data_IF_392847297999
#
_entry.id   IF_392847297999
#
_cell.length_a   1.000
_cell.length_b   1.000
_cell.length_c   1.000
_cell.angle_alpha   90.00
_cell.angle_beta   90.00
_cell.angle_gamma   90.00
#
_symmetry.space_group_name_H-M   'P 1'
#
loop_
_entity.id
_entity.type
_entity.pdbx_description
1 polymer ?
#
# COMPACT_ATOMS: atom_id res chain seq x y z
N UNK A 1 1.32 -9.19 10.44
CA UNK A 1 0.21 -8.13 10.23
C UNK A 1 0.67 -7.59 8.57
N UNK A 2 -0.31 -8.03 8.04
CA UNK A 2 0.26 -7.18 6.56
C UNK A 2 0.65 -5.46 6.18
N UNK A 3 0.78 -4.98 7.71
CA UNK A 3 0.86 -3.89 8.21
C UNK A 3 -0.62 -2.60 7.66
N UNK A 4 -0.27 -1.35 7.62
CA UNK A 4 -1.53 -0.42 7.32
C UNK A 4 -2.58 -0.90 6.36
N UNK A 5 -2.46 -1.66 5.68
CA UNK A 5 -2.96 -2.07 4.19
C UNK A 5 -3.81 -3.52 4.12
N UNK A 6 -5.52 -3.56 4.34
CA UNK A 6 -6.03 -4.14 4.06
C UNK A 6 -6.34 -4.76 2.30
N UNK A 7 -7.00 -5.39 1.77
CA UNK A 7 -7.12 -5.70 0.58
C UNK A 7 -6.56 -6.77 0.26
N UNK A 8 -5.02 -7.59 0.61
CA UNK A 8 -4.82 -8.56 0.41
C UNK A 8 -5.11 -9.87 0.62
N UNK A 9 -6.09 -10.11 1.02
CA UNK A 9 -6.71 -11.21 1.35
C UNK A 9 -7.96 -11.17 -0.29
N UNK A 10 -8.06 -10.12 -0.58
CA UNK A 10 -8.75 -10.17 -2.36
C UNK A 10 -8.08 -9.95 -3.30
N UNK A 11 -6.89 -9.90 -2.76
CA UNK A 11 -5.24 -9.87 -3.86
C UNK A 11 -5.24 -11.71 -4.32
N UNK A 12 -5.37 -11.98 -3.16
CA UNK A 12 -4.77 -13.72 -2.95
C UNK A 12 -5.97 -14.30 -3.38
N UNK A 13 -7.15 -14.00 -3.44
CA UNK A 13 -8.66 -14.48 -3.51
C UNK A 13 -8.43 -14.49 -5.40
N UNK A 14 -8.35 -13.32 -6.06
CA UNK A 14 -8.37 -13.39 -7.48
C UNK A 14 -7.29 -14.32 -7.90
N UNK A 15 -6.17 -13.82 -7.46
CA UNK A 15 -5.55 -14.68 -7.74
C UNK A 15 -5.37 -16.17 -7.61
N UNK A 16 -6.01 -16.76 -6.50
CA UNK A 16 -6.31 -18.22 -6.62
C UNK A 16 -7.06 -18.60 -7.09
N UNK A 17 -8.27 -17.38 -7.91
CA UNK A 17 -8.89 -18.04 -9.08
C UNK A 17 -8.69 -17.91 -10.17
N UNK A 18 -7.58 -17.38 -10.88
CA UNK A 18 -6.77 -17.29 -12.07
C UNK A 18 -7.54 -15.82 -12.60
N UNK A 19 -7.94 -14.92 -12.04
CA UNK A 19 -8.80 -13.69 -12.63
C UNK A 19 -8.44 -12.27 -12.24
N UNK A 20 -6.50 -12.37 -11.37
CA UNK A 20 -6.56 -11.36 -11.21
C UNK A 20 -5.36 -11.00 -12.40
N UNK A 21 -5.09 -10.17 -13.32
CA UNK A 21 -5.01 -9.43 -14.31
C UNK A 21 -4.36 -7.95 -14.37
N UNK A 22 -4.50 -7.51 -12.92
CA UNK A 22 -3.30 -6.83 -12.95
C UNK A 22 -3.44 -6.23 -11.20
N UNK A 23 -2.51 -5.81 -10.99
CA UNK A 23 -2.47 -5.08 -9.68
C UNK A 23 -1.50 -3.93 -9.65
N UNK A 24 -1.89 -2.37 -9.34
CA UNK A 24 -1.16 -1.24 -10.00
C UNK A 24 -1.11 -0.88 -8.09
N UNK A 25 0.19 -0.10 -7.48
CA UNK A 25 0.36 0.41 -6.14
C UNK A 25 0.29 1.65 -6.44
N UNK A 26 -0.31 2.44 -5.81
CA UNK A 26 -0.35 4.11 -5.73
C UNK A 26 0.09 4.68 -4.73
N UNK A 27 1.27 5.42 -4.65
CA UNK A 27 1.90 6.45 -3.79
C UNK A 27 1.74 7.67 -4.47
N UNK A 28 0.60 8.70 -3.73
CA UNK A 28 0.67 9.47 -3.36
C UNK A 28 1.24 10.79 -2.29
N UNK A 29 1.82 11.84 -2.69
CA UNK A 29 2.65 12.38 -1.33
C UNK A 29 2.78 14.14 -1.71
N UNK A 30 2.99 15.32 -0.75
CA UNK A 30 3.48 16.62 -1.29
C UNK A 30 4.40 16.78 -1.67
N UNK A 31 4.49 17.32 -2.90
CA UNK A 31 5.79 17.90 -3.62
C UNK A 31 6.95 18.97 -2.92
N UNK A 32 7.66 18.81 -2.64
CA UNK A 32 8.77 19.54 -1.66
C UNK A 32 8.15 20.15 -0.33
N UNK A 33 7.87 19.60 0.47
CA UNK A 33 7.35 19.67 1.73
C UNK A 33 8.37 18.66 2.32
N UNK A 34 9.43 18.15 1.97
CA UNK A 34 10.03 17.39 3.38
C UNK A 34 9.18 15.94 4.14
N UNK A 35 8.12 15.80 3.81
CA UNK A 35 7.00 15.10 4.21
C UNK A 35 7.40 13.75 3.40
N UNK A 36 8.38 13.75 1.99
CA UNK A 36 8.37 12.52 1.39
C UNK A 36 8.60 11.55 2.30
N UNK A 37 7.57 10.03 2.53
CA UNK A 37 7.64 9.36 3.80
C UNK A 37 9.19 8.75 3.55
N UNK A 38 10.12 7.92 4.67
CA UNK A 38 11.71 7.51 4.34
C UNK A 38 11.46 6.41 2.95
N UNK A 39 10.38 5.73 2.74
CA UNK A 39 10.06 4.84 1.60
C UNK A 39 10.26 5.17 0.70
N UNK A 40 10.33 6.51 0.48
CA UNK A 40 10.49 7.26 -0.86
C UNK A 40 11.62 8.12 -1.00
N UNK A 41 12.37 8.21 -0.29
CA UNK A 41 13.37 9.07 -0.49
C UNK A 41 14.94 8.89 -1.33
N UNK A 42 14.38 7.64 -2.20
CA UNK A 42 15.25 7.46 -3.11
C UNK A 42 14.56 6.82 -4.44
N UNK A 43 13.42 7.49 -4.44
CA UNK A 43 12.76 8.11 -5.96
C UNK A 43 12.73 8.93 -6.53
N UNK A 44 12.68 9.25 -7.97
CA UNK A 44 12.49 10.70 -8.43
C UNK A 44 10.83 10.88 -7.84
N UNK A 45 10.79 12.34 -7.94
CA UNK A 45 9.63 12.80 -7.80
C UNK A 45 8.15 12.50 -8.34
N UNK A 46 8.16 11.52 -9.22
CA UNK A 46 7.55 10.90 -10.68
C UNK A 46 8.36 9.23 -10.67
N UNK A 47 7.20 8.13 -10.84
CA UNK A 47 8.25 6.94 -10.81
C UNK A 47 6.76 5.77 -11.50
N UNK A 48 7.22 5.06 -12.38
CA UNK A 48 6.05 4.53 -12.94
C UNK A 48 7.15 3.08 -13.57
N UNK A 49 6.94 2.32 -12.96
CA UNK A 49 7.41 0.78 -13.38
C UNK A 49 7.13 -0.52 -12.51
N UNK A 50 7.52 -1.34 -12.76
CA UNK A 50 7.14 -2.70 -12.24
C UNK A 50 7.30 -2.35 -10.35
N UNK A 51 6.92 -3.29 -9.88
CA UNK A 51 7.16 -3.17 -8.02
C UNK A 51 8.66 -3.68 -8.29
N UNK A 52 9.20 -4.66 -8.97
CA UNK A 52 10.73 -5.31 -8.88
C UNK A 52 11.53 -3.77 -8.99
N UNK A 53 11.24 -3.07 -9.94
CA UNK A 53 12.16 -1.56 -10.40
C UNK A 53 11.94 -0.75 -9.26
N UNK A 54 11.33 -0.77 -8.50
CA UNK A 54 10.51 0.39 -7.16
C UNK A 54 11.72 -0.16 -6.12
N UNK A 55 11.34 -1.52 -6.04
CA UNK A 55 11.99 -2.35 -5.27
C UNK A 55 13.54 -2.13 -5.04
N UNK A 56 14.33 -2.34 -6.29
CA UNK A 56 15.51 -2.22 -6.76
C UNK A 56 15.86 -0.42 -6.12
N UNK A 57 14.88 0.21 -6.35
CA UNK A 57 15.32 2.05 -5.79
C UNK A 57 15.29 2.47 -4.92
N UNK A 58 14.64 1.50 -3.63
CA UNK A 58 14.40 1.57 -2.15
C UNK A 58 14.12 0.40 -1.51
N UNK A 59 15.32 -0.78 -1.28
CA UNK A 59 14.48 -2.06 -0.88
C UNK A 59 14.54 -1.91 0.58
N UNK A 60 14.90 -0.91 1.41
CA UNK A 60 14.33 -0.97 3.16
C UNK A 60 12.78 -0.71 3.26
N UNK A 61 12.08 0.13 2.54
CA UNK A 61 11.55 0.58 2.99
C UNK A 61 9.80 -0.05 2.04
N UNK A 62 9.75 -0.97 1.28
CA UNK A 62 8.34 -1.10 0.11
C UNK A 62 7.79 -2.02 0.62
N UNK A 63 7.91 -2.27 1.85
CA UNK A 63 7.36 -3.73 2.79
C UNK A 63 5.74 -3.99 2.14
N UNK A 64 5.13 -2.83 2.20
CA UNK A 64 3.95 -2.44 1.47
C UNK A 64 3.46 -3.07 -0.24
N UNK A 65 4.49 -2.48 -0.36
CA UNK A 65 4.79 -2.81 -2.31
C UNK A 65 4.37 -4.19 -2.41
N UNK A 66 6.02 -4.82 -1.81
CA UNK A 66 6.15 -6.08 -2.17
C UNK A 66 4.98 -7.32 -1.61
N UNK A 67 4.55 -6.95 0.03
CA UNK A 67 3.48 -7.71 0.05
C UNK A 67 2.38 -7.25 -0.92
N UNK A 68 2.04 -6.56 -1.05
CA UNK A 68 0.80 -6.52 -2.60
C UNK A 68 1.57 -7.36 -3.58
N UNK A 69 2.52 -6.91 -4.13
CA UNK A 69 2.63 -8.15 -5.33
C UNK A 69 2.86 -9.43 -4.77
N UNK A 70 3.24 -9.83 -3.83
CA UNK A 70 3.12 -11.03 -3.59
C UNK A 70 2.20 -11.96 -3.66
N UNK A 71 0.91 -11.04 -2.79
CA UNK A 71 -0.45 -11.40 -3.01
C UNK A 71 -1.08 -11.50 -3.72
N UNK A 72 -0.33 -10.53 -5.14
CA UNK A 72 -0.69 -10.72 -6.80
C UNK A 72 -0.20 -11.20 -7.64
N UNK A 73 0.75 -12.39 -7.18
CA UNK A 73 1.59 -13.10 -7.05
C UNK A 73 2.59 -12.86 -8.45
N UNK A 74 3.17 -11.69 -8.48
CA UNK A 74 4.42 -11.41 -9.03
C UNK A 74 4.62 -10.08 -8.83
N UNK A 75 6.19 -9.81 -8.48
CA UNK A 75 6.70 -8.51 -8.51
C UNK A 75 6.70 -8.00 -9.73
N UNK A 76 6.95 -8.57 -10.74
CA UNK A 76 7.34 -8.22 -12.03
C UNK A 76 6.44 -7.66 -13.00
N UNK A 77 4.87 -8.04 -12.63
CA UNK A 77 3.12 -7.80 -12.83
C UNK A 77 2.83 -7.16 -12.31
N UNK A 78 3.29 -6.72 -11.01
CA UNK A 78 2.38 -5.42 -10.57
C UNK A 78 2.88 -4.57 -10.63
N UNK A 79 2.42 -3.29 -11.08
CA UNK A 79 2.83 -1.98 -11.26
C UNK A 79 2.75 -0.91 -9.93
N UNK A 80 3.66 -0.10 -10.28
CA UNK A 80 4.36 1.08 -9.34
C UNK A 80 4.14 1.96 -9.64
N UNK A 81 3.18 3.05 -8.96
CA UNK A 81 3.09 4.16 -9.46
C UNK A 81 3.60 5.28 -7.95
N UNK A 82 4.28 6.51 -8.33
CA UNK A 82 4.77 7.58 -7.36
C UNK A 82 4.14 8.59 -8.37
N UNK A 83 3.36 9.66 -7.69
CA UNK A 83 3.02 10.75 -8.04
C UNK A 83 2.92 11.84 -6.75
N UNK A 84 3.33 13.40 -7.24
CA UNK A 84 3.34 14.18 -6.44
C UNK A 84 1.86 15.08 -6.26
N UNK A 85 1.25 15.65 -5.07
CA UNK A 85 0.35 16.10 -5.09
C UNK A 85 0.75 17.82 -4.57
N UNK A 86 -0.61 18.05 -4.21
CA UNK A 86 -0.89 19.62 -3.66
C UNK A 86 -0.30 19.20 -1.88
N UNK A 87 0.23 20.57 -1.77
CA UNK A 87 0.91 20.33 -0.41
C UNK A 87 -0.26 20.43 0.51
N UNK A 88 -1.02 20.73 -0.09
CA UNK A 88 -2.62 20.53 1.12
C UNK A 88 -3.29 19.06 0.93
N UNK A 89 -2.80 18.65 -0.23
CA UNK A 89 -3.54 17.23 -0.03
C UNK A 89 -2.82 16.33 1.09
N UNK A 90 -3.52 15.40 1.70
CA UNK A 90 -2.86 14.08 2.58
C UNK A 90 -1.92 12.83 1.97
N UNK A 91 -0.86 12.61 2.07
CA UNK A 91 -0.21 11.30 1.78
C UNK A 91 -1.34 10.41 1.81
N UNK A 92 -1.11 10.02 0.49
CA UNK A 92 -2.26 8.35 0.05
C UNK A 92 -1.40 7.47 -0.38
N UNK A 93 -1.93 6.06 0.02
CA UNK A 93 -1.52 4.70 -0.56
C UNK A 93 -2.28 4.46 -1.19
N UNK A 94 -2.80 3.84 -2.29
CA UNK A 94 -3.84 3.07 -2.87
C UNK A 94 -3.21 1.75 -3.54
N UNK A 95 -4.00 0.66 -3.63
CA UNK A 95 -3.70 -0.84 -4.53
C UNK A 95 -4.73 -0.95 -5.04
N UNK A 96 -5.11 -1.00 -6.08
CA UNK A 96 -6.12 -1.16 -7.50
C UNK A 96 -5.66 -2.66 -7.94
N UNK A 97 -6.96 -3.38 -8.12
CA UNK A 97 -6.74 -5.35 -8.39
C UNK A 97 -7.89 -5.34 -9.61
N UNK A 98 -7.46 -5.28 -10.59
CA UNK A 98 -8.44 -5.69 -12.01
C UNK A 98 -8.16 -7.22 -12.68
N UNK A 99 -9.58 -7.84 -12.34
CA UNK A 99 -9.86 -8.89 -13.16
C UNK A 99 -10.67 -8.83 -14.26
N UNK A 100 -10.92 -9.93 -14.57
CA UNK A 100 -12.14 -10.33 -15.73
C UNK A 100 -13.68 -9.76 -15.13
N UNK A 101 -13.83 -10.26 -14.07
CA UNK A 101 -15.34 -10.25 -13.40
C UNK A 101 -15.02 -9.48 -12.66
N UNK A 102 -13.98 -9.31 -11.80
CA UNK A 102 -14.17 -8.57 -10.74
C UNK A 102 -13.13 -7.30 -10.76
N UNK A 103 -12.97 -6.97 -9.36
CA UNK A 103 -11.78 -6.18 -9.10
C UNK A 103 -12.28 -4.98 -7.75
N UNK A 104 -10.87 -4.70 -7.11
CA UNK A 104 -11.23 -4.07 -6.07
C UNK A 104 -9.80 -2.59 -5.92
N UNK A 105 -10.62 -1.16 -5.39
CA UNK A 105 -9.74 -0.47 -5.31
C UNK A 105 -9.82 -0.12 -3.69
N UNK A 106 -8.30 -0.19 -2.98
CA UNK A 106 -8.24 0.21 -1.67
C UNK A 106 -7.41 1.66 -1.62
N UNK A 107 -8.02 2.72 -0.84
CA UNK A 107 -7.07 3.86 -0.74
C UNK A 107 -6.99 4.10 0.76
N UNK A 108 -5.75 4.42 1.36
CA UNK A 108 -5.61 4.55 2.85
C UNK A 108 -4.93 6.39 2.25
N UNK A 109 -5.33 7.12 3.41
CA UNK A 109 -4.98 8.43 3.45
C UNK A 109 -4.51 8.33 5.09
N UNK A 110 -3.47 9.50 5.63
CA UNK A 110 -3.06 9.70 6.66
C UNK A 110 -2.73 10.87 6.96
N UNK A 111 -4.34 12.07 7.82
CA UNK A 111 -4.02 12.92 7.91
C UNK A 111 -3.00 13.04 9.56
N UNK A 112 -2.29 14.23 9.78
CA UNK A 112 -1.49 14.75 10.62
C UNK A 112 -2.63 14.15 12.10
N UNK A 113 -2.58 13.38 13.01
CA UNK A 113 -2.58 13.50 14.43
C UNK A 113 -2.29 14.99 15.40
N UNK A 114 -3.66 15.72 16.01
CA UNK A 114 -3.20 16.47 16.67
C UNK A 114 -2.03 18.10 15.77
N UNK A 115 -2.00 18.01 14.52
CA UNK A 115 -1.31 18.53 14.03
C UNK A 115 0.43 18.31 13.83
N UNK A 116 1.01 17.05 14.33
CA UNK A 116 1.79 16.76 13.97
C UNK A 116 1.96 15.62 12.69
N UNK A 117 3.19 15.49 12.18
CA UNK A 117 2.81 13.93 11.23
C UNK A 117 3.55 13.38 12.36
N UNK A 118 2.85 12.40 13.14
CA UNK A 118 2.95 11.38 13.69
C UNK A 118 3.03 10.43 12.69
N UNK A 119 3.95 9.61 13.14
CA UNK A 119 4.82 8.14 12.46
C UNK A 119 3.64 6.90 12.43
N UNK A 120 4.14 6.04 12.20
CA UNK A 120 3.17 4.93 11.90
C UNK A 120 2.05 4.52 12.58
N UNK A 121 1.16 5.62 13.26
CA UNK A 121 0.01 4.99 14.38
C UNK A 121 -0.96 4.20 13.35
N UNK A 122 -1.38 4.20 12.50
CA UNK A 122 -2.25 3.18 11.66
C UNK A 122 -1.74 1.68 11.64
N UNK A 123 -0.21 1.98 11.72
CA UNK A 123 0.22 0.34 11.47
C UNK A 123 0.35 -0.36 13.10
N UNK A 124 1.07 0.63 14.02
CA UNK A 124 0.69 -0.06 15.39
C UNK A 124 -1.03 -0.06 15.80
N UNK A 125 -1.95 0.55 15.16
CA UNK A 125 -3.30 0.13 15.92
C UNK A 125 -3.70 -1.28 14.70
N UNK A 126 -3.01 -1.60 13.43
CA UNK A 126 -3.51 -2.48 12.88
C UNK A 126 -3.24 -4.04 13.72
N UNK A 127 -2.11 -3.46 14.63
CA UNK A 127 -1.72 -4.45 15.58
C UNK A 127 -2.72 -5.13 16.38
N UNK A 128 -3.13 -3.68 17.57
CA UNK A 128 -4.15 -3.69 17.98
C UNK A 128 -5.27 -4.68 17.61
N UNK A 129 -5.73 -4.52 16.84
CA UNK A 129 -7.04 -4.05 15.95
C UNK A 129 -7.33 -6.15 15.30
N UNK A 130 -5.61 -6.74 15.40
CA UNK A 130 -5.16 -8.00 14.89
C UNK A 130 -5.57 -8.67 16.54
N UNK A 131 -4.50 -8.46 17.09
CA UNK A 131 -4.80 -8.72 18.79
C UNK A 131 -6.16 -9.15 19.43
N UNK A 132 -6.72 -7.97 18.88
CA UNK A 132 -8.45 -7.60 19.39
C UNK A 132 -9.06 -9.18 18.41
N UNK A 133 -9.32 -9.40 17.38
CA UNK A 133 -9.68 -10.47 16.52
C UNK A 133 -9.09 -11.67 17.32
N UNK A 134 -7.90 -11.69 17.44
CA UNK A 134 -7.52 -13.08 17.85
C UNK A 134 -7.95 -13.41 19.52
N UNK A 135 -8.38 -12.39 20.00
CA UNK A 135 -9.03 -12.97 21.52
C UNK A 135 -10.63 -12.26 21.42
N UNK A 136 -11.15 -12.27 20.38
CA UNK A 136 -12.44 -11.80 20.36
C UNK A 136 -13.73 -13.23 20.47
N UNK A 137 -14.59 -13.18 20.99
CA UNK A 137 -15.29 -14.88 21.28
C UNK A 137 -16.11 -15.15 19.84
N UNK A 138 -15.93 -14.14 18.71
CA UNK A 138 -16.83 -14.44 18.22
C UNK A 138 -15.83 -13.78 16.08
N UNK A 139 -15.00 -14.49 15.70
CA UNK A 139 -14.19 -13.54 14.48
C UNK A 139 -15.16 -13.89 13.04
N UNK A 140 -15.46 -12.68 12.52
CA UNK A 140 -15.86 -13.05 11.13
C UNK A 140 -14.64 -13.16 10.06
N UNK A 141 -15.09 -13.86 9.40
CA UNK A 141 -14.01 -14.28 8.73
C UNK A 141 -13.75 -13.35 7.29
#
# INVERSE_FOLDING_TARGET
APGVIGGFDIASTLSAMGELRGALIKYKFPSGSGRCPPALAGFPDRFEGSAREGFALSPAHLNIAIAAALAGGSLDETQMRIEPVSQEDAPSFGLDLTGEFAGASLRVWQGGFGGKPEGPALAAWSVVALLRRLTAPVTFA
#
